data_IF_603334209257
#
_entry.id   IF_603334209257
#
_cell.length_a   1.000
_cell.length_b   1.000
_cell.length_c   1.000
_cell.angle_alpha   90.00
_cell.angle_beta   90.00
_cell.angle_gamma   90.00
#
_symmetry.space_group_name_H-M   'P 1'
#
loop_
_entity.id
_entity.type
_entity.pdbx_description
1 polymer ?
#
# COMPACT_ATOMS: atom_id res chain seq x y z
N UNK A 1 -3.52 -5.92 9.96
CA UNK A 1 -2.78 -5.02 9.24
C UNK A 1 -3.96 -3.49 9.34
N UNK A 2 -3.11 -2.52 9.40
CA UNK A 2 -4.12 -1.43 9.17
C UNK A 2 -3.22 -0.48 7.98
N UNK A 3 -4.07 -0.08 7.13
CA UNK A 3 -3.85 0.10 5.63
C UNK A 3 -4.69 1.68 5.37
N UNK A 4 -3.56 2.66 5.31
CA UNK A 4 -4.16 4.30 4.64
C UNK A 4 -3.79 4.39 3.21
N UNK A 5 -4.81 4.52 2.71
CA UNK A 5 -4.70 4.84 1.38
C UNK A 5 -4.65 6.61 1.34
N UNK A 6 -4.22 6.63 0.97
CA UNK A 6 -4.00 8.43 0.54
C UNK A 6 -4.80 9.04 -1.26
N UNK A 7 -5.20 9.98 -0.58
CA UNK A 7 -5.71 11.24 -1.92
C UNK A 7 -7.01 10.34 -2.87
N UNK A 8 -8.03 9.77 -2.27
CA UNK A 8 -8.42 10.28 -1.07
C UNK A 8 -8.20 9.61 0.49
N UNK A 9 -8.06 10.27 1.51
CA UNK A 9 -7.15 9.81 2.66
C UNK A 9 -8.67 8.79 3.09
N UNK A 10 -8.07 7.36 3.08
CA UNK A 10 -9.00 6.46 3.10
C UNK A 10 -8.41 5.29 4.63
N UNK A 11 -9.07 4.97 5.57
CA UNK A 11 -8.21 3.86 6.42
C UNK A 11 -8.75 2.37 6.66
N UNK A 12 -8.21 1.25 6.59
CA UNK A 12 -8.87 0.15 6.37
C UNK A 12 -8.28 -1.03 7.57
N UNK A 13 -9.09 -1.35 7.93
CA UNK A 13 -8.64 -2.81 8.47
C UNK A 13 -8.49 -4.40 7.87
N UNK A 14 -7.64 -4.69 7.03
CA UNK A 14 -7.50 -6.14 6.85
C UNK A 14 -6.60 -7.18 7.23
N UNK A 15 -7.49 -8.13 6.89
CA UNK A 15 -6.83 -9.08 8.01
C UNK A 15 -5.67 -10.37 6.81
N UNK A 16 -4.89 -10.90 7.90
CA UNK A 16 -3.77 -11.53 7.45
C UNK A 16 -2.75 -10.94 7.80
N UNK A 17 -1.23 -11.84 7.64
CA UNK A 17 -0.48 -11.85 7.37
C UNK A 17 -0.42 -11.42 5.43
N UNK A 18 0.22 -10.98 4.68
CA UNK A 18 -0.05 -11.41 3.70
C UNK A 18 1.09 -10.41 2.89
N UNK A 19 1.41 -10.73 1.39
CA UNK A 19 2.55 -10.36 0.52
C UNK A 19 1.62 -9.14 -0.05
N UNK A 20 2.48 -7.78 -0.39
CA UNK A 20 1.69 -6.12 -0.80
C UNK A 20 1.50 -6.38 -1.75
N UNK A 21 1.56 -7.29 -2.72
CA UNK A 21 1.20 -7.96 -4.32
C UNK A 21 -0.38 -8.66 -3.68
N UNK A 22 -0.52 -9.57 -3.10
CA UNK A 22 -1.77 -9.97 -2.67
C UNK A 22 -2.76 -8.65 -1.85
N UNK A 23 -2.34 -7.82 -1.12
CA UNK A 23 -2.96 -6.94 -0.93
C UNK A 23 -3.40 -5.93 -2.10
N UNK A 24 -2.13 -5.51 -2.65
CA UNK A 24 -2.86 -4.77 -3.75
C UNK A 24 -3.97 -5.20 -4.98
N UNK A 25 -3.41 -6.65 -5.42
CA UNK A 25 -4.80 -7.23 -5.95
C UNK A 25 -6.14 -7.23 -5.05
N UNK A 26 -5.96 -7.54 -3.68
CA UNK A 26 -7.39 -7.49 -3.11
C UNK A 26 -7.77 -6.02 -3.21
N UNK A 27 -7.08 -4.90 -3.11
CA UNK A 27 -8.04 -3.69 -3.52
C UNK A 27 -7.58 -3.30 -4.57
N UNK A 28 -7.77 -3.80 -5.56
CA UNK A 28 -7.63 -3.58 -7.27
C UNK A 28 -7.12 -2.31 -7.66
N UNK A 29 -5.84 -2.57 -6.73
CA UNK A 29 -4.85 -1.55 -7.15
C UNK A 29 -3.75 -1.57 -7.48
N UNK A 30 -3.65 -1.12 -9.04
CA UNK A 30 -2.43 -1.07 -9.87
C UNK A 30 -0.74 -1.09 -9.23
N UNK A 31 -0.24 -1.51 -8.86
CA UNK A 31 1.30 -1.47 -8.20
C UNK A 31 1.97 -0.99 -9.01
N UNK A 32 2.51 -0.57 -10.43
CA UNK A 32 2.78 0.34 -10.61
C UNK A 32 2.10 1.70 -10.55
N UNK A 33 0.72 2.30 -9.76
CA UNK A 33 0.65 3.52 -9.51
C UNK A 33 0.28 3.90 -8.46
N UNK A 34 1.23 3.20 -7.54
CA UNK A 34 1.51 3.25 -6.08
C UNK A 34 2.86 2.61 -5.54
N UNK A 35 2.63 3.63 -4.54
CA UNK A 35 3.84 3.14 -3.63
C UNK A 35 3.60 3.01 -2.32
N UNK A 36 4.09 1.53 -1.75
CA UNK A 36 3.80 0.88 -0.53
C UNK A 36 4.59 1.21 0.45
N UNK A 37 4.43 1.74 1.31
CA UNK A 37 5.27 2.12 2.98
C UNK A 37 4.55 1.82 3.94
N UNK A 38 5.79 0.35 4.74
CA UNK A 38 5.57 -0.41 5.90
C UNK A 38 6.20 0.65 6.91
N UNK A 39 5.25 1.19 7.99
CA UNK A 39 5.97 2.24 8.71
C UNK A 39 6.64 3.81 8.21
N UNK A 40 7.84 3.41 8.17
CA UNK A 40 8.91 4.18 7.45
C UNK A 40 9.79 3.95 6.47
N UNK A 41 9.66 2.64 6.24
CA UNK A 41 10.22 1.98 4.86
C UNK A 41 9.25 1.59 3.39
N UNK A 42 9.86 2.35 2.62
CA UNK A 42 9.50 1.47 1.67
C UNK A 42 9.66 0.29 0.76
N UNK A 43 8.50 -0.42 0.77
CA UNK A 43 8.73 -1.93 0.55
C UNK A 43 8.45 -2.36 -0.86
N UNK A 44 8.88 -3.57 -1.31
CA UNK A 44 8.39 -3.55 -2.83
C UNK A 44 7.45 -4.97 -2.86
N UNK A 45 7.22 -5.38 -3.92
CA UNK A 45 5.68 -5.90 -3.67
C UNK A 45 5.44 -7.67 -3.30
N UNK A 46 6.94 -8.29 -3.38
CA UNK A 46 7.37 -9.58 -2.99
C UNK A 46 7.08 -9.89 -1.40
N UNK A 47 7.27 -8.35 -0.43
CA UNK A 47 7.56 -8.03 0.59
C UNK A 47 6.18 -8.95 1.70
N UNK A 48 6.70 -9.73 2.53
CA UNK A 48 5.30 -10.05 3.30
C UNK A 48 4.76 -8.91 4.23
N UNK A 49 4.15 -8.54 4.30
CA UNK A 49 3.29 -7.75 5.84
C UNK A 49 2.98 -8.79 6.70
N UNK A 50 2.80 -8.47 8.35
CA UNK A 50 2.55 -8.76 9.29
C UNK A 50 1.21 -8.31 9.91
N UNK A 51 0.67 -8.94 10.30
CA UNK A 51 -0.92 -9.02 11.03
C UNK A 51 -0.57 -7.41 11.92
N UNK A 52 0.12 -7.23 12.77
CA UNK A 52 0.22 -6.15 13.63
C UNK A 52 1.03 -5.00 12.33
N UNK A 53 1.27 -4.97 10.93
CA UNK A 53 1.80 -4.12 10.45
C UNK A 53 0.53 -2.81 10.07
N UNK A 54 1.15 -1.46 10.15
CA UNK A 54 0.74 -0.45 9.30
C UNK A 54 1.51 0.16 8.45
N UNK A 55 0.23 0.40 7.08
CA UNK A 55 0.86 -0.02 5.69
C UNK A 55 0.21 1.34 4.81
N UNK A 56 1.27 2.26 4.28
CA UNK A 56 0.62 3.15 3.80
C UNK A 56 0.57 3.21 2.31
N UNK A 57 0.05 3.36 1.34
CA UNK A 57 -0.36 3.18 -0.02
C UNK A 57 -0.37 4.69 -0.73
N UNK A 58 0.24 4.92 -1.05
CA UNK A 58 0.87 6.81 -1.89
C UNK A 58 0.24 6.26 -2.97
N UNK A 59 -0.18 7.01 -3.70
CA UNK A 59 -0.62 7.25 -5.40
C UNK A 59 0.86 7.86 -5.86
N UNK A 60 1.58 6.85 -6.83
CA UNK A 60 2.87 7.50 -7.73
C UNK A 60 1.77 9.18 -8.78
N UNK A 61 1.97 10.43 -8.09
CA UNK A 61 1.40 11.76 -9.21
C UNK A 61 2.65 11.68 -10.16
N UNK A 62 2.60 11.19 -11.07
CA UNK A 62 3.83 11.92 -12.15
C UNK A 62 3.22 13.10 -12.17
N UNK A 63 4.34 13.87 -11.46
CA UNK A 63 4.43 15.02 -11.53
C UNK A 63 4.70 15.56 -12.97
N UNK A 64 4.21 15.35 -13.99
CA UNK A 64 4.37 16.04 -15.25
C UNK A 64 3.51 17.26 -15.02
N UNK A 65 3.33 18.53 -14.44
CA UNK A 65 3.19 20.00 -14.37
C UNK A 65 4.49 20.39 -15.50
N UNK A 66 4.31 20.57 -16.75
CA UNK A 66 4.70 21.44 -17.83
C UNK A 66 4.29 22.62 -17.40
#
# INVERSE_FOLDING_TARGET
>A
MRIVLRNPRRELDVQGPMSVHALLVRLEINRESVLVIRGDTLVTGDVQLGDDDEVEIRPVVSGGAA
#
